data_IF_983520829422
#
_entry.id   IF_983520829422
#
_cell.length_a   1.000
_cell.length_b   1.000
_cell.length_c   1.000
_cell.angle_alpha   90.00
_cell.angle_beta   90.00
_cell.angle_gamma   90.00
#
_symmetry.space_group_name_H-M   'P 1'
#
loop_
_entity.id
_entity.type
_entity.pdbx_description
1 polymer ?
#
# COMPACT_ATOMS: atom_id res chain seq x y z
N UNK A 1 -3.04 -4.77 13.00
CA UNK A 1 -2.84 -3.33 12.57
C UNK A 1 -2.98 -2.01 13.59
N UNK A 2 -3.06 -1.86 14.57
CA UNK A 2 -2.82 -1.07 15.85
C UNK A 2 -1.06 -1.18 15.97
N UNK A 3 -0.64 -2.32 16.04
CA UNK A 3 1.13 -2.03 15.80
C UNK A 3 1.88 -1.81 14.74
N UNK A 4 1.93 -1.36 14.14
CA UNK A 4 2.20 -1.09 12.73
C UNK A 4 2.31 0.71 13.07
N UNK A 5 3.40 0.49 13.07
CA UNK A 5 4.07 2.31 13.28
C UNK A 5 3.74 2.92 12.25
N UNK A 6 4.07 2.43 10.94
CA UNK A 6 3.48 3.80 9.93
C UNK A 6 1.77 4.12 9.65
N UNK A 7 1.14 3.28 10.14
CA UNK A 7 -0.22 3.66 10.56
C UNK A 7 -0.90 4.35 11.64
N UNK A 8 -1.10 5.69 11.51
CA UNK A 8 -1.36 6.80 12.81
C UNK A 8 -2.80 5.83 13.18
N UNK A 9 -2.74 6.26 14.43
CA UNK A 9 -3.86 6.21 15.23
C UNK A 9 -5.44 7.10 15.26
N UNK A 10 -4.55 8.26 14.69
CA UNK A 10 -5.35 9.07 14.52
C UNK A 10 -5.07 10.10 13.37
N UNK A 11 -5.71 10.79 12.44
CA UNK A 11 -5.76 11.79 11.56
C UNK A 11 -5.58 12.72 11.87
N UNK A 12 -5.19 14.15 11.20
CA UNK A 12 -4.82 15.27 11.86
C UNK A 12 -4.55 16.09 10.19
N UNK A 13 -5.75 17.33 10.53
CA UNK A 13 -5.47 18.21 9.65
C UNK A 13 -7.52 18.43 10.02
N UNK A 14 -7.07 19.00 8.34
CA UNK A 14 -9.26 19.76 7.81
C UNK A 14 -9.67 18.71 6.94
N UNK A 15 -11.04 18.93 7.24
CA UNK A 15 -12.06 18.30 6.00
C UNK A 15 -11.78 17.10 6.34
N UNK A 16 -11.81 15.99 7.15
CA UNK A 16 -11.54 14.84 7.60
C UNK A 16 -13.50 14.30 7.69
N UNK A 17 -13.59 13.28 6.80
CA UNK A 17 -14.71 12.71 6.74
C UNK A 17 -15.18 12.25 7.52
N UNK A 18 -16.45 12.62 8.14
CA UNK A 18 -16.89 11.52 9.35
C UNK A 18 -16.72 9.74 9.67
N UNK A 19 -16.76 9.63 8.24
CA UNK A 19 -16.48 7.81 8.10
C UNK A 19 -15.61 7.75 6.83
N UNK A 20 -14.38 7.36 6.47
CA UNK A 20 -13.46 6.92 5.80
C UNK A 20 -13.46 6.01 5.99
N UNK A 21 -13.02 4.52 5.03
CA UNK A 21 -12.37 3.33 5.18
C UNK A 21 -10.91 3.39 4.02
N UNK A 22 -9.66 4.02 4.36
CA UNK A 22 -8.91 3.49 4.06
C UNK A 22 -7.69 2.05 3.41
N UNK A 23 -7.74 2.40 2.39
CA UNK A 23 -7.39 0.87 1.91
C UNK A 23 -5.62 0.96 1.33
N UNK A 24 -5.09 -0.31 1.82
CA UNK A 24 -3.77 -0.15 1.52
C UNK A 24 -2.97 -1.44 1.32
N UNK A 25 -1.70 -1.43 1.56
CA UNK A 25 -0.78 -2.84 1.60
C UNK A 25 -0.20 -2.85 2.36
N UNK A 26 0.01 -4.02 3.56
CA UNK A 26 0.44 -4.31 4.82
C UNK A 26 2.01 -4.91 3.76
N UNK A 27 3.11 -4.63 4.40
CA UNK A 27 4.35 -5.34 3.96
C UNK A 27 5.19 -5.30 5.02
N UNK A 28 6.58 -6.03 4.18
CA UNK A 28 7.96 -6.61 5.26
C UNK A 28 9.00 -6.29 4.49
N UNK A 29 9.63 -5.00 5.11
CA UNK A 29 10.89 -4.64 4.08
C UNK A 29 12.24 -5.72 4.08
N UNK A 30 12.63 -5.92 3.01
CA UNK A 30 13.72 -7.24 3.00
C UNK A 30 14.99 -7.51 4.12
N UNK A 31 15.31 -6.09 4.57
CA UNK A 31 16.01 -6.50 5.90
C UNK A 31 15.24 -6.50 7.25
N UNK A 32 14.34 -6.27 7.18
CA UNK A 32 13.24 -7.07 8.59
C UNK A 32 13.11 -8.54 7.94
N UNK A 33 12.27 -8.89 6.85
CA UNK A 33 12.44 -10.27 6.32
C UNK A 33 13.86 -11.19 6.70
N UNK A 34 14.74 -10.99 6.37
CA UNK A 34 16.16 -11.29 6.60
C UNK A 34 16.56 -11.59 7.97
N UNK A 35 16.09 -10.29 8.82
CA UNK A 35 16.05 -10.55 10.10
C UNK A 35 15.41 -11.69 10.90
N UNK A 36 14.20 -11.43 10.43
CA UNK A 36 12.85 -12.60 11.17
C UNK A 36 13.64 -13.82 10.58
N UNK A 37 13.70 -14.58 9.35
CA UNK A 37 14.23 -15.24 8.93
C UNK A 37 15.83 -16.04 9.80
N UNK A 38 17.07 -14.66 10.45
CA UNK A 38 17.75 -15.64 10.58
C UNK A 38 17.48 -15.67 12.18
N UNK A 39 16.94 -15.06 12.92
CA UNK A 39 16.40 -15.37 14.46
C UNK A 39 15.12 -16.85 14.18
N UNK A 40 14.84 -17.00 13.12
CA UNK A 40 13.57 -18.00 13.26
C UNK A 40 14.70 -19.35 12.86
N UNK A 41 15.80 -19.50 12.37
CA UNK A 41 16.89 -20.04 12.11
C UNK A 41 17.66 -20.81 13.60
N UNK A 42 17.97 -19.69 13.77
CA UNK A 42 18.81 -20.24 15.11
C UNK A 42 17.68 -20.48 16.40
N UNK A 43 16.73 -20.33 16.68
CA UNK A 43 15.87 -20.47 17.82
C UNK A 43 14.78 -21.62 17.25
N UNK A 44 14.92 -22.53 15.99
CA UNK A 44 14.47 -23.63 15.22
C UNK A 44 12.76 -23.34 15.30
N UNK A 45 12.00 -22.13 14.93
CA UNK A 45 11.44 -21.59 14.57
C UNK A 45 10.92 -21.14 12.96
N UNK A 46 10.00 -20.98 12.21
CA UNK A 46 9.54 -20.68 11.30
C UNK A 46 10.08 -19.97 10.43
N UNK A 47 10.57 -20.58 9.30
CA UNK A 47 11.46 -19.94 8.23
C UNK A 47 10.69 -19.43 7.27
N UNK A 48 10.45 -18.24 6.43
CA UNK A 48 9.52 -17.92 5.68
C UNK A 48 9.88 -17.83 4.37
N UNK A 49 9.18 -18.42 3.03
CA UNK A 49 9.92 -18.59 1.94
C UNK A 49 10.06 -16.89 1.15
N UNK A 50 9.37 -16.07 1.51
CA UNK A 50 9.16 -14.47 0.82
C UNK A 50 8.88 -13.57 2.07
N UNK A 51 8.99 -12.33 1.75
CA UNK A 51 8.22 -11.17 2.41
C UNK A 51 6.83 -10.91 2.61
N UNK A 52 6.47 -11.58 1.44
CA UNK A 52 4.72 -11.72 1.33
C UNK A 52 3.98 -12.18 2.41
N UNK A 53 4.53 -13.62 2.44
CA UNK A 53 4.14 -14.55 3.02
C UNK A 53 5.19 -14.76 4.76
N UNK A 54 6.05 -14.22 5.22
CA UNK A 54 6.21 -13.54 6.51
C UNK A 54 5.67 -12.38 6.90
N UNK A 55 5.13 -11.22 5.97
CA UNK A 55 4.17 -10.27 6.29
C UNK A 55 2.35 -10.95 6.93
N UNK A 56 2.00 -11.91 5.66
CA UNK A 56 0.76 -12.01 5.96
C UNK A 56 0.85 -13.23 7.54
N UNK A 57 1.83 -13.75 7.67
CA UNK A 57 2.40 -15.13 8.80
C UNK A 57 2.29 -13.92 10.36
N UNK A 58 3.04 -12.69 9.70
CA UNK A 58 3.14 -11.63 11.00
C UNK A 58 1.87 -10.40 11.32
N UNK A 59 0.90 -10.60 10.46
CA UNK A 59 -0.45 -10.23 10.97
C UNK A 59 -1.52 -10.84 11.46
N UNK A 60 -1.41 -12.68 11.17
CA UNK A 60 -2.59 -13.20 11.43
C UNK A 60 -1.91 -13.79 12.69
N UNK A 61 -1.10 -13.18 13.76
CA UNK A 61 -0.68 -13.90 15.13
C UNK A 61 -1.86 -13.68 15.98
N UNK A 62 -2.28 -14.63 16.64
CA UNK A 62 -2.98 -14.03 18.24
C UNK A 62 -2.73 -13.07 18.78
N UNK A 63 -1.73 -13.86 19.27
CA UNK A 63 -1.08 -12.17 20.42
C UNK A 63 -0.73 -11.14 19.19
N UNK A 64 -0.94 -9.73 19.74
CA UNK A 64 -0.52 -9.19 18.45
C UNK A 64 0.86 -8.21 19.15
N UNK A 65 1.09 -8.41 20.52
CA UNK A 65 2.58 -8.53 21.15
C UNK A 65 4.06 -9.35 20.24
N UNK A 66 3.39 -10.15 19.71
CA UNK A 66 4.54 -10.75 18.24
C UNK A 66 4.27 -10.08 17.18
N UNK A 67 3.12 -9.66 16.61
CA UNK A 67 3.28 -8.58 15.40
C UNK A 67 3.73 -6.92 15.43
N UNK A 68 3.32 -6.57 17.23
CA UNK A 68 4.31 -5.45 17.53
C UNK A 68 5.87 -5.54 17.32
N UNK A 69 6.52 -6.92 17.63
CA UNK A 69 8.24 -6.94 17.35
C UNK A 69 8.49 -7.11 15.33
N UNK A 70 7.65 -7.68 14.81
CA UNK A 70 7.74 -7.76 13.38
C UNK A 70 8.12 -5.86 12.91
N UNK A 71 9.05 -5.82 12.12
CA UNK A 71 8.98 -4.56 11.48
C UNK A 71 7.81 -4.18 10.28
N UNK A 72 6.52 -4.61 10.09
CA UNK A 72 5.55 -4.03 9.63
C UNK A 72 5.35 -2.60 8.97
N UNK A 73 5.07 -2.57 7.95
CA UNK A 73 4.93 -1.12 7.31
C UNK A 73 3.60 -1.33 6.76
N UNK A 74 3.24 -0.22 5.81
CA UNK A 74 2.12 0.23 5.00
C UNK A 74 2.20 1.06 4.48
N UNK A 75 1.57 1.15 2.91
CA UNK A 75 1.17 2.49 2.35
C UNK A 75 -0.20 2.45 1.58
N UNK A 76 -1.06 3.13 1.65
CA UNK A 76 -1.99 3.36 1.21
C UNK A 76 -2.35 3.75 -0.21
N UNK A 77 -3.30 3.29 -0.83
CA UNK A 77 -3.46 2.96 -2.66
C UNK A 77 -4.97 3.41 -2.66
N UNK A 78 -6.10 3.95 -2.07
CA UNK A 78 -7.58 3.86 -2.18
C UNK A 78 -8.58 4.04 -1.33
N UNK A 79 -9.95 4.46 -1.07
CA UNK A 79 -10.87 4.58 -0.68
C UNK A 79 -11.63 3.51 -0.67
N UNK A 80 -12.28 3.36 0.35
CA UNK A 80 -13.11 2.29 0.51
C UNK A 80 -14.90 3.14 0.77
N UNK A 81 -15.56 2.59 2.17
CA UNK A 81 -16.38 3.75 2.64
C UNK A 81 -15.83 5.19 2.29
N UNK A 82 -16.80 6.50 1.96
CA UNK A 82 -16.87 7.88 2.15
C UNK A 82 -17.97 8.26 2.72
N UNK A 83 -18.49 8.79 4.02
CA UNK A 83 -19.52 9.65 4.48
C UNK A 83 -19.29 10.33 5.44
N UNK A 84 -20.04 11.54 5.08
CA UNK A 84 -19.90 12.41 6.09
C UNK A 84 -18.68 14.10 5.55
N UNK A 85 -18.41 14.13 4.31
CA UNK A 85 -17.06 15.05 4.12
C UNK A 85 -17.25 14.42 2.19
N UNK A 86 -16.00 14.96 1.87
CA UNK A 86 -16.02 15.11 0.56
C UNK A 86 -13.85 14.79 0.62
N UNK A 87 -13.84 14.32 -0.85
CA UNK A 87 -12.54 13.80 -1.47
C UNK A 87 -12.22 14.33 -2.07
N UNK A 88 -10.39 14.71 -2.72
CA UNK A 88 -10.81 15.46 -4.02
C UNK A 88 -11.12 14.19 -5.49
N UNK A 89 -11.26 14.67 -6.33
CA UNK A 89 -12.13 14.41 -7.69
C UNK A 89 -11.29 13.12 -8.09
N UNK A 90 -9.80 13.68 -8.05
CA UNK A 90 -8.86 12.81 -8.81
C UNK A 90 -8.17 11.71 -7.61
N UNK A 91 -7.45 10.56 -8.29
CA UNK A 91 -7.07 9.37 -7.05
C UNK A 91 -5.67 9.41 -6.98
N UNK A 92 -4.97 10.45 -7.86
CA UNK A 92 -3.72 11.04 -7.11
C UNK A 92 -3.74 12.21 -6.19
N UNK A 93 -5.50 12.87 -6.13
CA UNK A 93 -5.66 14.36 -5.78
C UNK A 93 -5.66 13.49 -4.21
N UNK A 94 -6.58 12.80 -3.93
CA UNK A 94 -7.34 11.58 -2.80
C UNK A 94 -5.48 11.00 -1.91
N UNK A 95 -4.62 11.04 -2.71
CA UNK A 95 -3.56 10.07 -1.85
C UNK A 95 -2.94 11.11 -1.29
N UNK A 96 -2.47 11.94 -2.24
CA UNK A 96 -1.90 13.40 -1.47
C UNK A 96 -2.99 14.20 -0.50
N UNK A 97 -3.76 13.98 -0.51
CA UNK A 97 -4.47 14.17 0.85
C UNK A 97 -4.45 13.69 2.13
N UNK A 98 -4.49 11.80 1.87
CA UNK A 98 -4.26 11.03 2.91
C UNK A 98 -2.66 11.14 3.21
N UNK A 99 -1.64 11.86 2.57
CA UNK A 99 -0.81 12.09 2.97
C UNK A 99 -0.40 13.47 3.99
N UNK A 100 -1.19 14.31 3.64
CA UNK A 100 -1.35 15.53 4.41
C UNK A 100 -1.78 15.17 5.89
N UNK A 101 -3.04 13.83 5.46
CA UNK A 101 -3.48 13.70 6.99
C UNK A 101 -2.70 12.81 7.80
N UNK A 102 -1.50 12.34 7.48
CA UNK A 102 -0.61 11.55 7.80
C UNK A 102 -0.58 10.15 7.31
N UNK A 103 -1.32 9.65 6.75
CA UNK A 103 -1.17 8.86 6.34
C UNK A 103 0.15 8.13 5.10
N UNK A 104 0.57 7.28 5.18
CA UNK A 104 1.77 6.83 4.36
C UNK A 104 1.38 6.26 3.16
N UNK A 105 2.23 7.39 1.97
CA UNK A 105 1.97 7.20 0.62
C UNK A 105 3.11 6.69 0.13
N UNK A 106 3.46 5.79 -1.19
CA UNK A 106 4.51 5.95 -1.37
C UNK A 106 4.83 6.94 -2.28
N UNK A 107 6.20 7.78 -2.20
CA UNK A 107 6.90 8.36 -3.03
C UNK A 107 6.91 8.51 -4.64
N UNK A 108 6.54 7.40 -4.99
CA UNK A 108 6.94 6.87 -6.26
C UNK A 108 5.62 6.86 -6.94
N UNK A 109 4.58 7.61 -6.39
CA UNK A 109 3.02 7.47 -7.42
C UNK A 109 3.28 8.65 -8.03
N UNK A 110 3.39 8.44 -9.22
CA UNK A 110 3.35 9.73 -10.20
C UNK A 110 2.18 9.49 -11.21
N UNK A 111 1.58 10.96 -11.91
CA UNK A 111 0.51 10.79 -13.03
C UNK A 111 1.47 10.77 -14.24
N UNK A 112 0.66 10.25 -15.40
CA UNK A 112 1.47 9.74 -16.55
C UNK A 112 -0.18 10.35 -17.92
N UNK A 113 0.20 10.92 -18.22
CA UNK A 113 -0.73 11.71 -19.41
C UNK A 113 -0.55 10.96 -20.42
N UNK A 114 0.31 10.15 -20.98
CA UNK A 114 0.26 9.18 -22.18
C UNK A 114 0.41 7.70 -21.49
N UNK A 115 0.46 6.73 -22.77
CA UNK A 115 0.69 5.30 -22.86
C UNK A 115 2.37 4.95 -22.45
N UNK A 116 2.71 6.17 -23.40
CA UNK A 116 4.23 6.18 -23.15
C UNK A 116 4.83 6.52 -22.20
N UNK A 117 4.91 7.76 -21.31
CA UNK A 117 4.76 7.93 -20.28
C UNK A 117 5.02 6.60 -19.05
N UNK A 118 3.54 6.21 -18.84
CA UNK A 118 3.25 5.03 -18.47
C UNK A 118 4.03 3.64 -18.27
N UNK A 119 4.74 3.55 -19.71
CA UNK A 119 5.61 2.87 -19.80
C UNK A 119 6.91 3.09 -19.71
N UNK A 120 7.52 4.37 -19.80
CA UNK A 120 8.36 4.99 -19.00
C UNK A 120 8.70 4.36 -17.59
N UNK A 121 7.68 5.11 -16.82
CA UNK A 121 7.20 4.65 -15.65
C UNK A 121 7.43 3.05 -14.80
N UNK A 122 6.85 2.51 -16.18
CA UNK A 122 7.17 0.87 -15.98
C UNK A 122 8.64 0.34 -15.75
N UNK A 123 9.35 0.79 -16.70
CA UNK A 123 10.85 0.39 -16.75
C UNK A 123 11.52 0.91 -16.01
N UNK A 124 11.35 2.26 -15.59
CA UNK A 124 11.65 2.77 -14.29
C UNK A 124 11.78 2.28 -13.17
N UNK A 125 10.66 1.53 -12.80
CA UNK A 125 10.26 0.98 -11.53
C UNK A 125 11.05 -0.28 -11.69
N UNK A 126 10.99 -1.00 -12.69
CA UNK A 126 11.66 -2.58 -12.82
C UNK A 126 12.99 -1.92 -12.80
N UNK A 127 13.97 -1.27 -13.56
CA UNK A 127 15.56 -1.10 -13.20
C UNK A 127 15.67 -0.72 -11.79
N UNK A 128 14.41 0.36 -10.87
CA UNK A 128 15.05 0.29 -9.91
C UNK A 128 14.79 -0.76 -8.45
N UNK A 129 13.91 -1.56 -8.62
CA UNK A 129 13.29 -3.00 -8.30
C UNK A 129 14.28 -3.55 -7.39
N UNK A 130 15.84 -3.33 -7.52
CA UNK A 130 16.82 -4.14 -6.25
C UNK A 130 17.09 -3.13 -5.18
N UNK A 131 16.77 -1.71 -5.88
CA UNK A 131 17.14 -0.48 -4.54
C UNK A 131 15.93 -0.11 -4.04
N UNK A 132 14.99 -0.82 -4.10
CA UNK A 132 13.41 -0.80 -3.05
C UNK A 132 13.90 -0.69 -1.69
N UNK A 133 14.22 -2.02 -1.22
CA UNK A 133 14.51 -2.37 0.26
C UNK A 133 13.11 -3.06 0.39
N UNK A 134 12.40 -3.58 -0.74
CA UNK A 134 11.19 -4.08 -0.27
C UNK A 134 10.64 -4.67 -1.69
N UNK A 135 9.61 -6.06 -1.61
CA UNK A 135 9.26 -6.99 -3.03
C UNK A 135 8.00 -5.88 -3.36
N UNK A 136 8.12 -5.79 -4.53
CA UNK A 136 7.29 -5.05 -5.64
C UNK A 136 6.84 -6.28 -6.65
N UNK A 137 5.82 -6.52 -6.65
CA UNK A 137 4.85 -7.61 -7.74
C UNK A 137 5.08 -6.34 -9.32
N UNK A 138 5.04 -5.41 -9.49
CA UNK A 138 5.11 -4.50 -10.73
C UNK A 138 4.23 -3.47 -10.33
N UNK A 139 3.60 -3.00 -11.36
CA UNK A 139 3.19 -1.57 -10.97
C UNK A 139 1.72 -1.76 -11.66
N UNK A 140 0.99 -0.65 -10.77
CA UNK A 140 -0.37 -0.45 -10.80
C UNK A 140 -0.82 0.43 -11.38
N UNK A 141 -1.30 0.48 -12.39
CA UNK A 141 -1.95 1.77 -13.09
C UNK A 141 -3.51 1.94 -13.26
N UNK A 142 -4.05 3.33 -12.96
CA UNK A 142 -5.38 3.42 -12.50
C UNK A 142 -5.79 4.90 -13.55
N UNK A 143 -6.95 5.12 -14.15
CA UNK A 143 -7.71 6.18 -14.73
C UNK A 143 -7.34 7.34 -13.76
N UNK A 144 -7.11 8.58 -13.63
CA UNK A 144 -6.68 9.17 -12.37
C UNK A 144 -8.10 9.67 -12.10
N UNK A 145 -8.87 10.18 -13.19
CA UNK A 145 -10.27 11.19 -12.91
C UNK A 145 -11.70 9.99 -11.96
N UNK A 146 -12.15 10.27 -11.34
CA UNK A 146 -12.94 9.27 -10.08
C UNK A 146 -14.15 9.21 -11.07
N UNK A 147 -14.50 10.58 -11.82
CA UNK A 147 -15.65 10.23 -12.70
C UNK A 147 -15.52 9.16 -14.02
N UNK A 148 -14.01 9.37 -14.34
CA UNK A 148 -14.34 8.27 -15.55
C UNK A 148 -14.33 7.17 -14.94
N UNK A 149 -13.45 6.74 -13.66
CA UNK A 149 -13.64 5.64 -12.89
C UNK A 149 -14.85 4.88 -12.99
N UNK A 150 -16.06 6.04 -12.29
CA UNK A 150 -17.19 5.64 -12.01
C UNK A 150 -18.22 5.34 -13.43
N UNK A 151 -17.81 5.58 -14.25
CA UNK A 151 -18.71 5.55 -15.55
C UNK A 151 -17.44 4.35 -16.12
N UNK A 152 -16.39 4.16 -16.32
CA UNK A 152 -16.34 2.50 -16.91
C UNK A 152 -16.43 1.16 -15.60
N UNK A 153 -16.71 1.40 -14.42
CA UNK A 153 -17.70 0.25 -14.18
C UNK A 153 -16.54 -0.44 -13.19
N UNK A 154 -17.00 -1.80 -12.84
CA UNK A 154 -16.31 -2.94 -12.42
C UNK A 154 -16.93 -4.13 -13.23
N UNK A 155 -15.74 -4.88 -13.59
CA UNK A 155 -15.94 -5.81 -14.12
C UNK A 155 -15.89 -7.30 -13.17
N UNK A 156 -16.95 -7.85 -12.45
CA UNK A 156 -17.12 -9.25 -11.98
C UNK A 156 -16.01 -9.31 -10.49
N UNK A 157 -14.50 -9.34 -10.90
CA UNK A 157 -13.63 -9.35 -10.14
C UNK A 157 -12.67 -8.09 -9.62
N UNK A 158 -12.72 -7.43 -10.41
CA UNK A 158 -11.55 -6.50 -10.40
C UNK A 158 -12.23 -4.89 -11.37
N UNK A 159 -11.53 -3.52 -10.58
CA UNK A 159 -11.75 -2.42 -11.13
C UNK A 159 -11.51 -2.58 -13.09
N UNK A 160 -12.13 -2.57 -13.92
CA UNK A 160 -12.01 -2.63 -15.47
C UNK A 160 -10.52 -0.87 -15.53
N UNK A 161 -9.89 -1.03 -14.71
CA UNK A 161 -9.11 0.22 -14.64
C UNK A 161 -7.47 0.33 -13.87
N UNK A 162 -7.63 -1.28 -13.17
CA UNK A 162 -6.57 -1.89 -12.62
C UNK A 162 -6.04 -3.30 -13.42
N UNK A 163 -4.57 -2.84 -14.11
CA UNK A 163 -3.97 -3.87 -14.55
C UNK A 163 -2.69 -3.82 -13.91
N UNK A 164 -1.94 -5.11 -12.84
CA UNK A 164 -0.97 -5.34 -12.42
C UNK A 164 0.07 -5.69 -13.93
N UNK A 165 0.68 -4.47 -14.10
CA UNK A 165 1.37 -5.14 -15.14
C UNK A 165 2.87 -5.44 -14.47
#
# INVERSE_FOLDING_TARGET
MRTIRAIPLKLHGENIPARLEVRGEVFLPQAGFEKINEDARRTGGKVFANPRNAAAGSLRQLDPRITAKRPLTFFCYGVGVLEGGELPDTHLGRLLQFKKWGLPVSDRVTLCESAEEVLAFYHKVEEDRPTLGFDIDGVVIKVNSLAQQEQLGFVARAPALGGSV
#
